data_IF_612300957311
#
_entry.id   IF_612300957311
#
_cell.length_a   1.000
_cell.length_b   1.000
_cell.length_c   1.000
_cell.angle_alpha   90.00
_cell.angle_beta   90.00
_cell.angle_gamma   90.00
#
_symmetry.space_group_name_H-M   'P 1'
#
loop_
_entity.id
_entity.type
_entity.pdbx_description
1 polymer ?
#
# COMPACT_ATOMS: atom_id res chain seq x y z
N UNK A 1 -8.29 42.10 48.56
CA UNK A 1 -9.53 42.95 49.47
C UNK A 1 -10.18 42.36 48.69
N UNK A 2 -11.25 41.79 48.83
CA UNK A 2 -12.33 41.48 48.78
C UNK A 2 -12.74 40.86 47.51
N UNK A 3 -13.04 39.46 47.97
CA UNK A 3 -14.55 38.34 47.97
C UNK A 3 -15.26 37.90 46.51
N UNK A 4 -15.05 36.99 46.09
CA UNK A 4 -15.66 35.67 46.78
C UNK A 4 -17.43 35.02 45.99
N UNK A 5 -17.40 34.07 45.85
CA UNK A 5 -18.98 33.07 45.63
C UNK A 5 -19.26 33.03 44.32
N UNK A 6 -19.29 31.66 43.94
CA UNK A 6 -19.91 30.22 44.49
C UNK A 6 -21.37 30.09 44.99
N UNK A 7 -22.05 29.47 44.04
CA UNK A 7 -23.02 28.49 43.84
C UNK A 7 -23.79 27.88 42.83
N UNK A 8 -24.10 26.98 42.70
CA UNK A 8 -25.54 25.60 42.81
C UNK A 8 -26.46 26.30 42.39
N UNK A 9 -27.05 25.49 41.70
CA UNK A 9 -28.08 24.20 42.32
C UNK A 9 -29.03 23.84 40.91
N UNK A 10 -29.90 22.92 41.41
CA UNK A 10 -30.79 22.32 40.25
C UNK A 10 -30.57 21.52 38.82
N UNK A 11 -31.05 20.14 38.78
CA UNK A 11 -32.22 19.26 38.91
C UNK A 11 -33.52 19.33 38.48
N UNK A 12 -33.45 17.34 38.27
CA UNK A 12 -34.93 17.03 38.02
C UNK A 12 -34.87 17.49 36.60
N UNK A 13 -35.07 16.28 35.47
CA UNK A 13 -36.40 14.83 35.29
C UNK A 13 -36.86 14.67 33.97
N UNK A 14 -36.85 14.00 33.42
CA UNK A 14 -37.84 12.43 33.54
C UNK A 14 -37.90 12.07 32.52
N UNK A 15 -37.73 10.42 32.77
CA UNK A 15 -38.62 9.58 32.02
C UNK A 15 -37.96 9.11 30.57
N UNK A 16 -38.56 7.59 29.88
CA UNK A 16 -38.87 6.69 30.83
C UNK A 16 -37.63 5.34 30.39
N UNK A 17 -37.95 4.40 31.15
CA UNK A 17 -38.28 3.20 31.38
C UNK A 17 -39.32 2.06 30.26
N UNK A 18 -38.43 1.34 29.82
CA UNK A 18 -39.77 0.18 29.58
C UNK A 18 -38.56 -0.97 29.82
N UNK A 19 -39.57 -1.44 31.28
CA UNK A 19 -39.10 -2.96 31.12
C UNK A 19 -40.18 -4.01 30.53
N UNK A 20 -39.72 -5.14 30.09
CA UNK A 20 -40.82 -6.43 30.50
C UNK A 20 -39.80 -7.59 31.14
N UNK A 21 -40.05 -7.89 32.12
CA UNK A 21 -40.18 -9.40 32.71
C UNK A 21 -41.12 -9.89 32.50
N UNK A 22 -40.41 -11.62 31.95
CA UNK A 22 -41.30 -12.74 32.04
C UNK A 22 -40.30 -13.80 32.18
N UNK A 23 -40.29 -14.27 33.78
CA UNK A 23 -40.18 -15.67 34.18
C UNK A 23 -39.70 -17.14 33.25
N UNK A 24 -38.92 -17.83 34.02
CA UNK A 24 -38.85 -19.38 33.79
C UNK A 24 -40.11 -19.80 34.59
N UNK A 25 -40.44 -21.50 34.33
CA UNK A 25 -40.57 -22.28 35.18
C UNK A 25 -40.70 -23.98 34.02
N UNK A 26 -39.54 -24.85 34.55
CA UNK A 26 -39.62 -26.19 34.33
C UNK A 26 -40.55 -27.08 34.93
N UNK A 27 -40.84 -28.15 33.98
CA UNK A 27 -40.90 -29.45 34.84
C UNK A 27 -41.37 -30.32 33.92
N UNK A 28 -41.15 -31.98 33.75
CA UNK A 28 -40.53 -32.65 33.56
C UNK A 28 -41.38 -33.51 32.51
N UNK A 29 -40.66 -34.63 31.73
CA UNK A 29 -41.06 -35.69 30.73
C UNK A 29 -42.46 -36.99 31.21
N UNK A 30 -42.95 -37.31 30.72
CA UNK A 30 -42.43 -38.69 30.37
C UNK A 30 -42.67 -39.33 28.94
N UNK A 31 -42.27 -40.58 28.85
CA UNK A 31 -41.70 -41.39 27.67
C UNK A 31 -42.35 -42.06 26.80
N UNK A 32 -41.79 -41.96 25.21
CA UNK A 32 -41.62 -43.23 24.62
C UNK A 32 -43.28 -43.29 23.55
N UNK A 33 -42.88 -42.95 22.27
CA UNK A 33 -43.35 -44.18 21.42
C UNK A 33 -42.62 -43.69 19.98
N UNK A 34 -41.88 -44.45 19.21
CA UNK A 34 -41.08 -43.92 17.79
C UNK A 34 -42.35 -44.36 16.83
N UNK A 35 -42.19 -43.25 15.94
CA UNK A 35 -43.13 -43.80 14.63
C UNK A 35 -42.63 -42.66 13.84
N UNK A 36 -42.05 -43.26 12.59
CA UNK A 36 -41.02 -42.63 11.62
C UNK A 36 -42.25 -41.56 11.00
N UNK A 37 -41.96 -40.37 11.00
CA UNK A 37 -42.15 -39.78 9.54
C UNK A 37 -40.64 -39.13 9.68
N UNK A 38 -39.96 -39.54 8.52
CA UNK A 38 -39.11 -38.52 7.60
C UNK A 38 -39.64 -37.24 7.19
N UNK A 39 -39.56 -35.75 8.16
CA UNK A 39 -39.91 -34.59 7.36
C UNK A 39 -38.57 -33.81 7.46
N UNK A 40 -37.47 -34.71 6.48
CA UNK A 40 -36.46 -33.64 6.03
C UNK A 40 -37.02 -32.39 4.96
N UNK A 41 -36.48 -31.66 4.35
CA UNK A 41 -37.14 -30.84 3.79
C UNK A 41 -38.51 -29.95 3.64
N UNK A 42 -37.84 -28.97 4.30
CA UNK A 42 -38.51 -26.88 3.38
C UNK A 42 -38.50 -26.51 4.63
N UNK A 43 -37.85 -26.14 5.58
CA UNK A 43 -37.48 -24.79 5.86
C UNK A 43 -37.25 -23.96 5.20
N UNK A 44 -37.77 -23.57 3.73
CA UNK A 44 -38.06 -22.28 2.93
C UNK A 44 -37.53 -20.88 3.99
N UNK A 45 -36.42 -20.91 3.97
CA UNK A 45 -36.08 -19.37 4.69
C UNK A 45 -36.60 -18.40 3.68
N UNK A 46 -37.88 -17.96 3.81
CA UNK A 46 -38.51 -16.80 3.70
C UNK A 46 -37.54 -15.32 3.74
N UNK A 47 -36.75 -15.53 2.30
CA UNK A 47 -35.98 -14.26 2.07
C UNK A 47 -36.48 -12.69 1.88
N UNK A 48 -36.50 -12.09 2.61
CA UNK A 48 -37.44 -10.55 2.90
C UNK A 48 -37.12 -10.27 1.94
N UNK A 49 -37.93 -9.15 1.11
CA UNK A 49 -37.65 -8.18 0.10
C UNK A 49 -36.47 -7.09 0.11
N UNK A 50 -36.51 -6.98 1.52
CA UNK A 50 -35.58 -5.85 1.88
C UNK A 50 -34.02 -6.64 1.50
N UNK A 51 -34.04 -7.67 2.32
CA UNK A 51 -33.01 -8.50 2.17
C UNK A 51 -31.96 -8.47 0.57
N UNK A 52 -32.75 -9.56 -0.32
CA UNK A 52 -32.81 -9.46 -1.78
C UNK A 52 -32.33 -8.22 -2.26
N UNK A 53 -33.00 -7.00 -2.00
CA UNK A 53 -32.89 -6.08 -2.99
C UNK A 53 -31.47 -5.31 -2.04
N UNK A 54 -30.77 -5.29 -0.70
CA UNK A 54 -29.75 -5.57 -0.03
C UNK A 54 -28.46 -5.97 -0.68
N UNK A 55 -28.60 -7.77 -1.18
CA UNK A 55 -27.85 -8.11 -1.66
C UNK A 55 -27.86 -7.87 -3.03
N UNK A 56 -28.82 -7.66 -3.77
CA UNK A 56 -28.55 -7.15 -5.54
C UNK A 56 -27.66 -5.60 -5.30
N UNK A 57 -27.87 -4.60 -4.40
CA UNK A 57 -27.45 -3.47 -4.78
C UNK A 57 -25.86 -3.62 -4.33
N UNK A 58 -26.03 -4.43 -3.14
CA UNK A 58 -24.16 -5.06 -2.54
C UNK A 58 -23.55 -5.83 -3.83
N UNK A 59 -24.27 -6.64 -4.96
CA UNK A 59 -23.51 -6.74 -5.83
C UNK A 59 -23.36 -6.26 -7.11
N UNK A 60 -24.35 -4.99 -7.33
CA UNK A 60 -24.16 -4.26 -8.10
C UNK A 60 -22.56 -3.19 -8.04
N UNK A 61 -22.75 -2.94 -6.52
CA UNK A 61 -21.79 -1.62 -5.88
C UNK A 61 -20.57 -2.04 -6.10
N UNK A 62 -19.88 -3.52 -6.14
CA UNK A 62 -18.71 -4.36 -6.12
C UNK A 62 -17.96 -3.80 -7.65
N UNK A 63 -19.08 -3.35 -8.72
CA UNK A 63 -18.51 -2.92 -10.37
C UNK A 63 -18.47 -1.77 -10.25
N UNK A 64 -18.88 -1.14 -9.41
CA UNK A 64 -19.08 0.81 -9.92
C UNK A 64 -17.50 1.29 -9.32
N UNK A 65 -17.15 2.30 -10.25
CA UNK A 65 -15.97 2.87 -10.41
C UNK A 65 -16.09 4.34 -8.99
N UNK A 66 -15.55 4.61 -8.24
CA UNK A 66 -15.43 5.46 -7.18
C UNK A 66 -16.83 6.47 -7.17
N UNK A 67 -16.52 7.57 -8.34
CA UNK A 67 -17.52 8.31 -8.87
C UNK A 67 -18.35 7.55 -8.66
N UNK A 68 -18.82 6.76 -9.41
CA UNK A 68 -20.07 6.39 -9.60
C UNK A 68 -20.59 5.87 -8.24
N UNK A 69 -19.98 4.98 -7.35
CA UNK A 69 -20.79 5.12 -5.91
C UNK A 69 -20.38 6.01 -4.97
N UNK A 70 -19.63 7.16 -5.58
CA UNK A 70 -20.12 8.05 -4.49
C UNK A 70 -21.44 8.97 -4.91
N UNK A 71 -22.03 8.68 -6.25
CA UNK A 71 -23.44 9.45 -6.74
C UNK A 71 -24.47 8.18 -6.41
N UNK A 72 -24.37 6.98 -6.33
CA UNK A 72 -25.36 6.16 -5.61
C UNK A 72 -25.40 6.42 -4.20
N UNK A 73 -24.20 6.56 -3.79
CA UNK A 73 -24.57 6.88 -2.04
C UNK A 73 -25.38 8.00 -2.01
N UNK A 74 -25.90 9.25 -2.36
CA UNK A 74 -26.74 10.03 -1.96
C UNK A 74 -28.24 9.48 -2.49
N UNK A 75 -28.19 8.25 -2.93
CA UNK A 75 -29.69 8.20 -3.82
C UNK A 75 -30.73 8.11 -2.42
N UNK A 76 -30.68 6.90 -1.14
CA UNK A 76 -31.01 6.55 -0.57
C UNK A 76 -30.01 6.19 0.72
N UNK A 77 -30.40 5.80 2.06
CA UNK A 77 -29.92 5.16 3.04
C UNK A 77 -29.26 3.94 2.80
N UNK A 78 -30.18 3.09 1.96
CA UNK A 78 -29.82 1.16 1.97
C UNK A 78 -28.27 1.30 1.00
N UNK A 79 -28.59 2.59 -0.06
CA UNK A 79 -27.52 2.50 -1.30
C UNK A 79 -26.26 2.88 -0.72
N UNK A 80 -26.52 4.07 0.42
CA UNK A 80 -25.58 4.97 0.96
C UNK A 80 -24.50 3.80 1.96
N UNK A 81 -25.23 2.75 2.81
CA UNK A 81 -24.41 1.97 3.48
C UNK A 81 -24.04 0.96 2.89
N UNK A 82 -24.67 0.23 1.69
CA UNK A 82 -23.93 -0.31 0.38
C UNK A 82 -22.66 -0.28 0.16
N UNK A 83 -22.66 1.25 -0.42
CA UNK A 83 -21.40 1.84 -0.72
C UNK A 83 -20.48 2.04 0.35
N UNK A 84 -21.05 2.38 1.83
CA UNK A 84 -20.46 2.49 2.82
C UNK A 84 -19.43 0.80 3.41
N UNK A 85 -19.94 0.13 2.81
CA UNK A 85 -19.56 -1.35 3.37
C UNK A 85 -18.90 -1.89 1.96
N UNK A 86 -19.43 -1.06 0.61
CA UNK A 86 -18.04 -1.91 -0.60
C UNK A 86 -16.59 -0.61 -0.76
N UNK A 87 -16.85 -0.20 -0.05
CA UNK A 87 -15.52 0.82 0.21
C UNK A 87 -14.53 0.58 1.18
N UNK A 88 -15.52 0.09 2.16
CA UNK A 88 -14.51 -0.51 3.50
C UNK A 88 -13.68 -1.95 2.97
N UNK A 89 -14.10 -2.71 1.89
CA UNK A 89 -13.86 -4.03 1.33
C UNK A 89 -12.85 -3.95 -0.11
N UNK A 90 -12.29 -2.49 -0.41
CA UNK A 90 -11.86 -2.11 -1.40
C UNK A 90 -10.01 -2.35 -0.65
N UNK A 91 -9.20 -3.08 -1.48
CA UNK A 91 -7.79 -3.28 -1.27
C UNK A 91 -7.25 -2.14 -2.39
N UNK A 92 -5.76 -2.31 -2.07
CA UNK A 92 -4.85 -1.82 -2.73
C UNK A 92 -4.90 -1.71 -4.07
N UNK A 93 -4.65 -0.82 -4.84
CA UNK A 93 -5.11 -0.33 -6.58
C UNK A 93 -3.66 -0.11 -7.41
N UNK A 94 -3.31 -0.54 -7.91
CA UNK A 94 -2.57 -0.24 -9.51
C UNK A 94 -3.47 0.73 -10.49
N UNK A 95 -2.98 1.84 -10.89
CA UNK A 95 -3.52 2.52 -12.03
C UNK A 95 -2.52 3.22 -12.81
N UNK A 96 -2.96 3.77 -14.10
CA UNK A 96 -1.92 4.79 -14.45
C UNK A 96 -2.85 6.10 -14.71
N UNK A 97 -2.20 6.96 -14.22
CA UNK A 97 -2.94 8.22 -14.14
C UNK A 97 -2.38 9.09 -15.36
N UNK A 98 -3.24 10.02 -15.99
CA UNK A 98 -3.02 10.72 -16.88
C UNK A 98 -1.53 11.29 -16.82
N UNK A 99 -0.79 11.90 -17.76
CA UNK A 99 0.54 12.71 -17.96
C UNK A 99 -0.03 14.41 -17.97
N UNK A 100 -1.25 14.59 -19.01
CA UNK A 100 -1.58 15.35 -19.33
C UNK A 100 -2.48 16.62 -18.48
N UNK A 101 -2.97 17.37 -18.12
CA UNK A 101 -3.22 18.68 -16.98
C UNK A 101 -4.73 18.37 -17.32
N UNK A 102 -4.87 18.63 -18.78
CA UNK A 102 -6.37 18.40 -19.29
C UNK A 102 -7.42 17.34 -18.81
N UNK A 103 -6.85 16.15 -18.41
CA UNK A 103 -7.37 14.76 -18.05
C UNK A 103 -7.21 14.60 -16.81
N UNK A 104 -6.77 15.55 -16.08
CA UNK A 104 -7.06 15.03 -14.70
C UNK A 104 -8.66 14.98 -14.13
N UNK A 105 -9.52 15.47 -14.47
CA UNK A 105 -10.69 15.34 -14.19
C UNK A 105 -10.96 13.86 -14.34
N UNK A 106 -10.65 13.18 -14.83
CA UNK A 106 -10.91 11.54 -15.34
C UNK A 106 -10.50 10.95 -14.00
N UNK A 107 -9.61 11.17 -13.14
CA UNK A 107 -9.04 10.56 -12.36
C UNK A 107 -10.34 9.48 -11.17
N UNK A 108 -10.82 10.14 -10.83
CA UNK A 108 -12.35 9.52 -10.33
C UNK A 108 -12.82 8.42 -11.44
N UNK A 109 -12.70 8.40 -12.43
CA UNK A 109 -12.75 7.50 -13.51
C UNK A 109 -12.26 6.37 -14.06
N UNK A 110 -10.98 6.40 -13.15
CA UNK A 110 -9.82 5.69 -12.95
C UNK A 110 -9.42 4.72 -11.76
N UNK A 111 -10.12 5.46 -10.76
CA UNK A 111 -9.86 4.82 -9.47
C UNK A 111 -11.59 4.46 -8.78
N UNK A 112 -11.11 2.85 -8.65
CA UNK A 112 -11.89 2.04 -7.62
C UNK A 112 -12.28 2.61 -6.21
N UNK A 113 -10.61 2.64 -5.69
CA UNK A 113 -10.98 3.31 -4.12
C UNK A 113 -10.95 4.77 -3.87
N UNK A 114 -11.01 4.92 -2.70
CA UNK A 114 -10.66 6.56 -2.04
C UNK A 114 -9.40 6.15 -1.51
N UNK A 115 -8.18 6.62 -1.96
CA UNK A 115 -6.35 5.98 -1.58
C UNK A 115 -6.28 7.28 -0.33
N UNK A 116 -6.25 6.83 0.42
CA UNK A 116 -5.44 7.18 1.80
C UNK A 116 -3.96 7.60 1.40
N UNK A 117 -2.90 7.30 0.79
CA UNK A 117 -1.89 7.10 -0.04
C UNK A 117 -1.82 6.91 -1.21
N UNK A 118 -1.14 7.90 -1.89
CA UNK A 118 -0.75 8.21 -3.19
C UNK A 118 0.48 7.46 -3.41
N UNK A 119 1.07 6.71 -3.91
CA UNK A 119 2.74 6.61 -4.65
C UNK A 119 2.75 6.54 -6.11
N UNK A 120 3.23 7.66 -7.08
CA UNK A 120 3.39 7.87 -8.00
C UNK A 120 4.60 7.60 -8.59
N UNK A 121 4.94 6.90 -9.42
CA UNK A 121 6.49 6.76 -10.06
C UNK A 121 6.19 7.25 -11.46
N UNK A 122 7.49 7.95 -11.53
CA UNK A 122 7.40 9.35 -12.87
C UNK A 122 8.71 8.59 -13.37
N UNK A 123 8.54 8.47 -14.85
CA UNK A 123 9.96 7.82 -15.92
C UNK A 123 9.66 8.54 -16.65
N UNK A 124 10.90 9.23 -17.57
CA UNK A 124 12.13 8.26 -16.99
C UNK A 124 13.05 9.22 -15.94
N UNK A 125 13.74 8.66 -15.28
CA UNK A 125 14.72 9.69 -13.82
C UNK A 125 15.10 11.22 -14.69
N UNK A 126 15.54 11.62 -13.71
CA UNK A 126 15.96 12.84 -13.79
C UNK A 126 17.36 13.06 -14.87
N UNK A 127 18.24 12.07 -14.76
CA UNK A 127 19.14 11.54 -16.06
C UNK A 127 18.65 11.78 -17.26
N UNK A 128 17.45 10.95 -17.21
CA UNK A 128 17.30 11.04 -18.97
C UNK A 128 16.21 11.93 -19.34
N UNK A 129 15.27 12.70 -18.24
CA UNK A 129 14.16 13.97 -18.90
C UNK A 129 15.01 15.13 -19.07
N UNK A 130 14.28 15.91 -19.87
CA UNK A 130 14.37 17.42 -20.32
C UNK A 130 13.67 18.02 -19.36
N UNK A 131 12.85 18.06 -18.69
CA UNK A 131 11.81 18.76 -17.53
C UNK A 131 12.46 18.69 -16.38
N UNK A 132 13.28 19.38 -15.91
CA UNK A 132 12.94 19.79 -14.28
C UNK A 132 12.03 19.72 -13.27
N UNK A 133 12.34 19.01 -12.22
CA UNK A 133 11.44 19.26 -11.38
C UNK A 133 9.88 18.78 -11.47
N UNK A 134 9.96 17.76 -12.11
CA UNK A 134 8.19 16.69 -12.51
C UNK A 134 7.69 16.71 -11.76
N UNK A 135 8.27 15.94 -10.88
CA UNK A 135 7.89 15.06 -9.19
C UNK A 135 6.70 16.42 -9.09
N UNK A 136 6.76 17.71 -8.81
CA UNK A 136 6.76 19.09 -8.22
C UNK A 136 5.58 19.18 -8.82
N UNK A 137 5.56 19.24 -10.75
CA UNK A 137 4.39 19.58 -10.97
C UNK A 137 3.03 18.65 -11.04
N UNK A 138 3.37 17.00 -11.20
CA UNK A 138 2.95 15.84 -11.33
C UNK A 138 2.22 15.89 -9.58
N UNK A 139 2.74 15.93 -8.40
CA UNK A 139 2.41 16.37 -7.23
C UNK A 139 1.51 18.00 -7.40
N UNK A 140 1.64 19.10 -7.63
CA UNK A 140 0.55 19.95 -7.44
C UNK A 140 -0.75 19.48 -8.46
N UNK A 141 -0.52 18.81 -9.77
CA UNK A 141 -1.59 18.62 -10.69
C UNK A 141 -2.90 17.79 -9.75
N UNK A 142 -1.80 16.64 -8.70
CA UNK A 142 -3.07 15.48 -8.51
C UNK A 142 -3.57 15.95 -6.87
N UNK A 143 -2.61 16.72 -6.52
CA UNK A 143 -2.83 16.33 -4.86
C UNK A 143 -4.01 17.27 -4.58
N UNK A 144 -5.18 17.79 -5.37
CA UNK A 144 -6.72 18.57 -4.91
C UNK A 144 -7.54 16.64 -5.41
N UNK A 145 -7.02 15.61 -5.89
CA UNK A 145 -7.72 14.46 -5.55
C UNK A 145 -7.19 13.51 -4.53
N UNK A 146 -6.30 13.71 -3.89
CA UNK A 146 -5.71 12.79 -2.66
C UNK A 146 -5.89 13.56 -1.46
N UNK A 147 -6.99 12.73 -0.40
CA UNK A 147 -7.12 13.45 1.19
C UNK A 147 -6.22 13.33 1.75
N UNK A 148 -5.36 12.59 2.25
CA UNK A 148 -4.38 12.67 3.39
C UNK A 148 -2.78 12.72 2.84
N UNK A 149 -2.02 11.97 1.93
CA UNK A 149 -0.71 11.76 1.29
C UNK A 149 -0.57 11.61 -0.09
N UNK A 150 0.65 12.08 -0.68
CA UNK A 150 1.05 11.90 -2.15
C UNK A 150 2.68 11.69 -2.24
N UNK A 151 2.78 10.95 -2.75
CA UNK A 151 4.75 10.58 -3.26
C UNK A 151 4.47 10.70 -4.89
N UNK A 152 5.69 11.73 -5.09
CA UNK A 152 6.65 11.48 -6.33
C UNK A 152 7.45 10.69 -6.28
N UNK A 153 8.19 9.38 -7.08
CA UNK A 153 9.23 9.20 -6.91
C UNK A 153 9.86 8.84 -8.70
N UNK A 154 10.59 9.57 -8.68
CA UNK A 154 11.10 9.69 -9.86
C UNK A 154 12.03 8.29 -10.07
N UNK A 155 11.99 7.35 -11.12
CA UNK A 155 12.42 6.04 -11.57
C UNK A 155 12.57 6.25 -12.97
N UNK A 156 13.91 5.51 -13.32
CA UNK A 156 14.59 5.17 -14.46
C UNK A 156 13.42 4.26 -15.44
N UNK A 157 12.31 3.35 -14.87
CA UNK A 157 11.70 2.66 -15.58
C UNK A 157 10.75 1.81 -14.65
N UNK A 158 9.26 2.10 -14.87
CA UNK A 158 8.20 1.73 -14.41
C UNK A 158 7.91 0.35 -15.11
N UNK A 159 7.00 -0.37 -14.18
CA UNK A 159 6.81 -1.46 -15.07
C UNK A 159 5.32 -2.21 -13.92
N UNK A 160 3.94 -2.42 -14.92
CA UNK A 160 2.93 -2.65 -14.19
C UNK A 160 2.76 -4.15 -15.20
N UNK A 161 2.89 -5.14 -13.96
CA UNK A 161 2.88 -6.74 -14.83
C UNK A 161 4.03 -6.98 -15.89
N UNK A 162 4.24 -7.25 -16.80
CA UNK A 162 5.05 -7.25 -17.68
C UNK A 162 4.99 -5.92 -19.35
N UNK A 163 3.94 -5.12 -18.78
CA UNK A 163 4.01 -3.34 -19.34
C UNK A 163 5.22 -2.81 -19.29
N UNK A 164 5.61 -1.73 -19.88
CA UNK A 164 6.63 -0.69 -19.78
C UNK A 164 5.39 0.19 -19.57
N UNK A 165 5.96 1.43 -18.40
CA UNK A 165 5.17 2.60 -18.37
C UNK A 165 6.20 3.30 -19.05
N UNK A 166 5.62 4.06 -19.90
CA UNK A 166 6.13 5.58 -20.59
C UNK A 166 5.68 6.68 -20.13
N UNK A 167 6.60 6.62 -18.29
CA UNK A 167 5.31 8.19 -17.36
C UNK A 167 5.82 9.63 -17.45
N UNK A 168 6.46 10.23 -18.56
CA UNK A 168 7.01 11.25 -18.88
C UNK A 168 5.72 12.16 -19.43
N UNK A 169 5.04 13.09 -18.59
CA UNK A 169 4.66 14.21 -19.30
C UNK A 169 5.20 15.01 -19.67
N UNK A 170 5.42 15.49 -21.05
CA UNK A 170 5.83 15.97 -22.29
C UNK A 170 7.10 15.69 -22.82
N UNK A 171 7.64 14.56 -22.80
CA UNK A 171 8.47 13.20 -23.61
C UNK A 171 8.12 13.33 -25.12
N UNK A 172 8.78 13.70 -25.70
CA UNK A 172 8.24 13.29 -27.46
C UNK A 172 7.80 11.69 -27.52
N UNK A 173 6.93 10.81 -27.70
CA UNK A 173 6.73 9.97 -27.34
C UNK A 173 5.50 9.70 -27.70
N UNK A 174 4.80 8.55 -27.30
CA UNK A 174 3.18 8.09 -26.88
C UNK A 174 3.89 7.56 -25.51
N UNK A 175 4.03 8.39 -25.09
CA UNK A 175 3.51 8.65 -23.09
C UNK A 175 2.00 7.87 -22.74
N UNK A 176 2.13 6.68 -22.23
CA UNK A 176 0.97 6.17 -21.51
C UNK A 176 0.43 5.89 -19.84
N UNK A 177 0.60 7.38 -19.66
CA UNK A 177 0.25 7.64 -18.21
C UNK A 177 1.75 7.44 -17.05
N UNK A 178 0.77 7.85 -15.68
CA UNK A 178 1.83 7.81 -14.72
C UNK A 178 1.40 6.65 -14.06
N UNK A 179 2.40 5.49 -13.62
CA UNK A 179 1.98 4.36 -12.62
C UNK A 179 1.88 4.54 -11.38
N UNK A 180 0.96 4.39 -10.55
CA UNK A 180 0.65 4.78 -9.57
C UNK A 180 0.12 3.35 -8.32
N UNK A 181 0.69 3.58 -7.23
CA UNK A 181 0.14 2.99 -6.19
C UNK A 181 -0.94 3.97 -5.41
N UNK A 182 -2.17 3.29 -5.13
CA UNK A 182 -3.12 3.33 -4.14
C UNK A 182 -3.64 3.10 -3.40
N UNK A 183 -3.18 3.20 -1.96
CA UNK A 183 -3.49 2.14 -0.95
C UNK A 183 -4.49 3.15 -0.06
N UNK A 184 -5.81 2.65 0.07
CA UNK A 184 -6.96 2.85 1.01
C UNK A 184 -6.84 2.89 2.11
N UNK A 185 -7.50 3.54 3.32
CA UNK A 185 -7.66 3.29 4.60
C UNK A 185 -8.69 2.27 4.53
N UNK A 186 -7.93 1.27 5.75
CA UNK A 186 -8.23 -0.42 5.79
C UNK A 186 -9.06 -0.26 6.98
N UNK A 187 -10.17 -1.47 7.75
CA UNK A 187 -10.76 -1.59 8.90
C UNK A 187 -9.20 -1.62 9.82
N UNK A 188 -8.78 -3.35 9.37
CA UNK A 188 -8.20 -3.88 10.63
C UNK A 188 -6.86 -3.55 10.03
N UNK A 189 -6.15 -2.34 9.13
CA UNK A 189 -4.47 -1.89 8.84
C UNK A 189 -4.58 -0.46 9.37
N UNK A 190 -3.66 -0.26 10.09
CA UNK A 190 -2.71 0.93 10.80
C UNK A 190 -1.78 1.12 9.49
N UNK A 191 -1.73 2.38 8.75
CA UNK A 191 -0.92 3.01 8.24
C UNK A 191 -0.26 4.30 8.67
N UNK A 192 1.33 3.93 9.13
CA UNK A 192 2.15 5.27 9.80
C UNK A 192 2.97 5.65 8.95
N UNK A 193 2.53 7.14 8.54
CA UNK A 193 3.67 7.71 7.55
C UNK A 193 4.65 9.18 8.34
N UNK A 194 5.91 8.44 7.80
CA UNK A 194 7.04 9.88 8.34
C UNK A 194 8.05 10.61 6.80
N UNK A 195 8.08 11.40 7.08
CA UNK A 195 9.39 11.77 6.10
C UNK A 195 9.67 12.94 6.52
N UNK A 196 11.32 13.37 5.67
CA UNK A 196 12.36 14.04 6.13
C UNK A 196 12.18 14.88 4.92
N UNK A 197 12.64 16.27 4.56
CA UNK A 197 13.01 17.09 3.87
C UNK A 197 15.02 17.61 3.48
N UNK A 198 15.37 17.75 2.68
CA UNK A 198 16.48 17.92 2.68
C UNK A 198 17.20 19.03 3.77
N UNK A 199 18.12 19.24 4.19
CA UNK A 199 18.75 19.68 5.58
C UNK A 199 18.35 19.22 7.12
N UNK A 200 17.22 18.46 7.01
CA UNK A 200 17.02 17.58 8.40
C UNK A 200 17.89 17.53 9.11
N UNK A 201 18.15 17.65 10.47
CA UNK A 201 19.12 17.02 11.35
C UNK A 201 19.05 15.68 12.04
N UNK A 202 19.97 15.53 12.45
CA UNK A 202 19.77 14.03 13.47
C UNK A 202 18.38 13.35 14.14
N UNK A 203 18.07 14.65 14.46
CA UNK A 203 16.62 14.10 15.13
C UNK A 203 15.46 13.77 14.12
N UNK A 204 15.66 13.65 13.15
CA UNK A 204 15.11 13.11 11.78
C UNK A 204 15.22 11.64 12.18
N UNK A 205 15.93 11.02 12.45
CA UNK A 205 16.17 9.90 12.37
C UNK A 205 15.07 8.63 13.20
N UNK A 206 15.22 9.78 14.80
CA UNK A 206 14.59 9.72 15.87
C UNK A 206 13.17 9.33 15.27
N UNK A 207 12.58 10.77 15.21
CA UNK A 207 11.49 11.08 14.23
C UNK A 207 10.55 9.92 13.75
N UNK A 208 11.57 9.75 12.32
CA UNK A 208 10.75 8.80 11.56
C UNK A 208 10.91 7.54 11.99
N UNK A 209 11.88 6.71 12.96
CA UNK A 209 11.57 5.70 13.32
C UNK A 209 10.32 5.69 14.57
N UNK A 210 10.37 6.52 15.44
CA UNK A 210 9.49 6.49 16.28
C UNK A 210 7.99 6.50 15.96
N UNK A 211 7.50 7.50 14.50
CA UNK A 211 6.54 7.14 14.23
C UNK A 211 6.33 6.07 13.34
N UNK A 212 7.10 5.33 12.55
CA UNK A 212 6.33 4.23 11.42
C UNK A 212 6.59 2.98 12.37
N UNK A 213 7.53 3.03 13.84
CA UNK A 213 7.52 1.47 14.39
C UNK A 213 6.34 1.15 14.69
N UNK A 214 5.41 0.10 15.02
CA UNK A 214 4.33 -0.05 16.38
C UNK A 214 4.96 0.24 17.35
N UNK A 215 3.59 -0.05 18.30
CA UNK A 215 3.64 0.07 19.68
C UNK A 215 4.21 -0.71 20.11
N UNK A 216 3.85 -2.40 19.92
CA UNK A 216 3.82 -3.55 20.06
C UNK A 216 4.98 -3.66 19.22
N UNK A 217 5.62 -4.27 19.90
CA UNK A 217 7.04 -5.12 19.59
C UNK A 217 6.92 -6.33 18.56
N UNK A 218 6.02 -7.04 19.16
CA UNK A 218 5.28 -8.26 18.32
C UNK A 218 4.69 -8.23 16.94
N UNK A 219 3.88 -7.07 16.92
CA UNK A 219 3.41 -7.01 15.69
C UNK A 219 4.29 -6.83 14.72
N UNK A 220 4.08 -7.29 13.12
CA UNK A 220 4.64 -7.75 12.29
C UNK A 220 3.99 -6.44 11.44
N UNK A 221 5.09 -5.72 11.23
CA UNK A 221 5.33 -4.52 10.09
C UNK A 221 6.02 -4.57 8.80
N UNK A 222 4.94 -4.38 7.77
CA UNK A 222 5.51 -4.02 6.41
C UNK A 222 5.86 -2.56 6.62
N UNK A 223 7.14 -2.45 5.79
CA UNK A 223 7.81 -1.39 5.54
C UNK A 223 8.31 -0.59 4.35
N UNK A 224 7.93 0.31 3.86
CA UNK A 224 8.78 0.82 2.59
C UNK A 224 8.96 2.11 2.79
N UNK A 225 10.20 1.90 2.34
CA UNK A 225 11.03 3.28 2.27
C UNK A 225 11.70 3.52 1.08
N UNK A 226 11.49 5.14 0.86
CA UNK A 226 12.43 5.65 0.00
C UNK A 226 13.19 6.37 0.31
N UNK A 227 14.34 7.01 -0.33
CA UNK A 227 15.42 7.90 0.35
C UNK A 227 16.31 8.62 -1.11
N UNK A 228 16.51 9.66 -0.97
CA UNK A 228 17.69 10.09 -1.84
C UNK A 228 19.04 9.87 -1.74
N UNK A 229 19.36 10.06 -2.95
CA UNK A 229 21.22 9.37 -2.66
C UNK A 229 22.11 10.19 -1.95
N UNK A 230 21.68 11.01 -1.40
CA UNK A 230 22.28 12.04 -0.90
C UNK A 230 22.57 11.92 1.03
N UNK A 231 21.73 12.79 1.85
CA UNK A 231 21.50 13.22 2.09
C UNK A 231 20.63 12.07 3.59
N UNK A 232 19.54 11.87 2.84
CA UNK A 232 18.67 10.45 2.68
C UNK A 232 19.08 9.63 2.75
N UNK A 233 19.91 8.84 2.08
CA UNK A 233 20.65 7.05 2.69
C UNK A 233 21.17 7.15 4.12
N UNK A 234 22.16 8.20 4.05
CA UNK A 234 22.81 8.43 5.34
C UNK A 234 21.47 8.45 6.68
N UNK A 235 20.41 8.94 6.08
CA UNK A 235 19.48 8.97 7.21
C UNK A 235 18.84 7.48 7.55
N UNK A 236 18.43 7.16 6.19
CA UNK A 236 17.39 5.76 6.03
C UNK A 236 18.56 4.74 6.76
N UNK A 237 19.81 4.50 6.31
CA UNK A 237 20.76 3.53 7.10
C UNK A 237 20.54 3.52 8.91
N UNK A 238 20.71 4.93 9.12
CA UNK A 238 20.36 5.13 10.94
C UNK A 238 19.27 4.59 10.94
N UNK A 239 17.95 5.18 10.26
CA UNK A 239 16.50 4.32 10.70
C UNK A 239 16.36 3.14 11.00
N UNK A 240 17.18 2.39 9.88
CA UNK A 240 17.12 1.17 9.80
C UNK A 240 17.83 0.13 10.99
N UNK A 241 19.21 1.02 11.36
CA UNK A 241 20.07 0.42 12.34
C UNK A 241 18.57 0.45 13.67
N UNK A 242 18.08 1.40 13.84
CA UNK A 242 17.25 1.67 14.93
C UNK A 242 16.03 0.61 14.81
N UNK A 243 15.71 0.72 13.79
CA UNK A 243 14.47 -0.83 13.52
C UNK A 243 14.93 -1.98 13.70
N UNK A 244 16.30 -2.08 13.23
CA UNK A 244 16.78 -3.05 13.49
C UNK A 244 16.91 -3.78 14.75
N UNK A 245 17.53 -3.13 15.85
CA UNK A 245 17.67 -3.22 17.27
C UNK A 245 16.10 -3.36 18.08
N UNK A 246 15.02 -2.96 17.44
CA UNK A 246 13.47 -2.80 17.73
C UNK A 246 13.26 -4.23 17.37
N UNK A 247 13.12 -4.45 16.55
CA UNK A 247 12.25 -6.21 15.98
C UNK A 247 13.20 -6.80 15.39
N UNK A 248 12.61 -8.48 16.00
CA UNK A 248 13.60 -9.43 15.40
C UNK A 248 12.87 -9.60 14.10
N UNK A 249 14.08 -10.37 13.43
CA UNK A 249 14.14 -10.46 12.13
C UNK A 249 13.02 -10.60 10.75
N UNK A 250 12.15 -11.77 11.69
CA UNK A 250 10.74 -12.01 11.35
C UNK A 250 9.24 -11.21 11.54
N UNK A 251 9.89 -10.28 11.99
CA UNK A 251 8.67 -9.59 12.75
C UNK A 251 8.68 -7.83 11.91
N UNK A 252 9.48 -7.92 10.69
CA UNK A 252 9.40 -6.83 9.52
C UNK A 252 9.63 -7.57 8.18
N UNK A 253 9.25 -6.83 6.81
CA UNK A 253 9.21 -7.00 5.66
C UNK A 253 9.89 -5.62 5.25
N UNK A 254 10.42 -5.82 4.71
CA UNK A 254 10.92 -4.45 3.96
C UNK A 254 11.47 -3.97 2.50
N UNK A 255 11.09 -2.93 2.20
CA UNK A 255 11.12 -2.74 0.72
C UNK A 255 11.01 -1.03 0.10
N UNK A 256 11.85 -0.99 -0.84
CA UNK A 256 11.94 0.33 -1.71
C UNK A 256 13.33 0.71 -2.21
N UNK A 257 14.11 1.73 -1.85
CA UNK A 257 15.36 1.86 -2.30
C UNK A 257 15.90 3.61 -2.12
N UNK A 258 17.10 3.82 -2.99
CA UNK A 258 17.39 5.30 -3.57
C UNK A 258 17.17 5.36 -4.77
N UNK A 259 16.24 6.80 -4.86
CA UNK A 259 15.49 7.69 -6.11
C UNK A 259 16.07 8.68 -6.29
N UNK A 260 17.74 9.23 -6.26
CA UNK A 260 18.33 10.12 -6.46
C UNK A 260 17.60 11.47 -6.03
N UNK A 261 17.32 12.05 -6.78
CA UNK A 261 17.16 13.94 -6.61
C UNK A 261 15.56 13.71 -6.68
N UNK A 262 14.96 13.00 -6.99
CA UNK A 262 13.68 12.59 -7.54
C UNK A 262 12.26 12.13 -6.37
N UNK A 263 13.11 12.82 -5.26
CA UNK A 263 11.85 12.34 -4.31
C UNK A 263 11.04 13.12 -3.68
N UNK A 264 9.98 13.46 -3.86
CA UNK A 264 8.85 14.47 -2.89
C UNK A 264 7.70 13.99 -2.35
N UNK A 265 7.58 13.99 -0.93
CA UNK A 265 6.05 13.81 -0.54
C UNK A 265 5.61 14.77 0.48
N UNK A 266 4.31 14.55 0.18
CA UNK A 266 3.36 15.81 0.52
C UNK A 266 2.30 14.98 1.50
N UNK A 267 1.86 15.85 2.37
CA UNK A 267 0.73 15.48 3.24
C UNK A 267 -0.02 16.47 2.50
N UNK A 268 -1.32 16.42 1.83
CA UNK A 268 -1.94 17.15 0.94
C UNK A 268 -3.43 18.17 1.58
N UNK A 269 -3.41 17.69 2.93
CA UNK A 269 -4.30 18.14 4.11
C UNK A 269 -3.68 19.56 4.67
N UNK A 270 -2.60 19.32 4.96
CA UNK A 270 -1.27 20.47 5.19
C UNK A 270 -0.96 21.53 4.39
N UNK A 271 -0.73 20.56 3.48
CA UNK A 271 0.03 21.56 2.15
C UNK A 271 -1.21 22.33 1.56
N UNK A 272 -0.65 23.82 1.32
CA UNK A 272 -1.53 24.56 0.69
C UNK A 272 -0.83 24.66 -0.81
N UNK A 273 0.43 24.83 -1.36
CA UNK A 273 1.24 25.16 -2.37
C UNK A 273 2.17 23.65 -2.20
N UNK A 274 2.81 23.10 -3.28
CA UNK A 274 3.95 22.38 -3.01
C UNK A 274 5.17 22.91 -3.54
N UNK A 275 5.65 22.85 -2.13
CA UNK A 275 7.41 24.05 -2.25
C UNK A 275 7.97 23.22 -3.09
N UNK A 276 9.36 23.72 -2.91
CA UNK A 276 10.26 22.83 -3.91
C UNK A 276 11.91 22.23 -3.28
N UNK A 277 11.53 22.00 -1.70
CA UNK A 277 11.87 21.26 -0.81
C UNK A 277 11.73 20.13 -0.83
N UNK A 278 13.41 19.10 -2.17
CA UNK A 278 13.35 17.74 -1.99
C UNK A 278 12.95 17.19 -0.64
N UNK A 279 12.68 15.50 -0.62
CA UNK A 279 12.12 14.87 0.67
C UNK A 279 13.27 13.92 0.67
N UNK A 280 14.08 14.06 1.91
CA UNK A 280 15.19 13.16 1.93
C UNK A 280 15.34 11.73 2.37
N UNK A 281 13.95 11.27 3.08
CA UNK A 281 13.35 10.12 3.34
C UNK A 281 11.75 10.25 3.28
N UNK A 282 11.37 9.46 2.71
CA UNK A 282 10.08 8.93 3.00
C UNK A 282 10.18 7.36 3.93
N UNK A 283 9.33 7.31 4.83
CA UNK A 283 8.91 5.74 5.25
C UNK A 283 7.39 5.35 5.80
N UNK A 284 7.14 4.56 5.58
CA UNK A 284 5.56 4.18 5.56
C UNK A 284 5.67 2.54 6.53
N UNK A 285 5.11 2.39 7.15
CA UNK A 285 4.15 1.21 7.94
C UNK A 285 2.73 0.83 7.59
N UNK A 286 2.65 -0.70 7.84
CA UNK A 286 1.77 -0.96 7.31
C UNK A 286 1.42 -2.16 8.52
N UNK A 287 0.56 -1.99 9.55
CA UNK A 287 0.46 -3.19 10.45
C UNK A 287 -0.76 -3.48 10.27
N UNK A 288 -1.03 -4.97 11.05
CA UNK A 288 -3.18 -5.38 11.01
C UNK A 288 -3.06 -6.52 11.08
N UNK A 289 -3.85 -7.46 12.08
CA UNK A 289 -3.84 -8.53 12.55
C UNK A 289 -4.40 -9.54 11.07
N UNK A 290 -5.10 -8.78 10.16
CA UNK A 290 -5.37 -9.61 8.92
C UNK A 290 -3.89 -9.20 7.74
N UNK A 291 -2.64 -9.03 8.10
CA UNK A 291 -1.86 -8.23 7.10
C UNK A 291 -0.97 -9.68 7.15
N UNK A 292 -0.80 -10.49 5.76
CA UNK A 292 0.37 -11.35 5.51
C UNK A 292 1.22 -10.42 4.77
N UNK A 293 2.86 -10.34 4.71
CA UNK A 293 3.69 -9.74 4.15
C UNK A 293 4.59 -10.65 3.90
N UNK A 294 5.39 -10.91 2.69
CA UNK A 294 6.75 -11.34 2.36
C UNK A 294 7.88 -10.61 2.07
N UNK A 295 8.94 -11.09 1.99
CA UNK A 295 10.07 -9.81 1.36
C UNK A 295 10.99 -11.02 1.44
N UNK A 296 12.05 -10.87 0.13
CA UNK A 296 12.97 -11.56 -0.30
C UNK A 296 14.05 -10.47 -0.83
N UNK A 297 15.23 -10.48 -1.46
CA UNK A 297 16.07 -9.90 -1.63
C UNK A 297 17.10 -11.06 -3.39
N UNK A 298 16.59 -11.01 -4.26
CA UNK A 298 17.42 -11.59 -5.45
C UNK A 298 18.52 -10.80 -5.67
N UNK A 299 19.62 -11.58 -5.64
CA UNK A 299 21.15 -11.41 -6.18
C UNK A 299 20.85 -11.10 -7.60
N UNK A 300 21.20 -10.52 -8.68
CA UNK A 300 20.86 -10.75 -10.18
C UNK A 300 22.08 -10.86 -10.91
N UNK A 301 23.12 -10.65 -10.13
CA UNK A 301 24.03 -11.61 -10.50
C UNK A 301 24.01 -12.87 -11.05
N UNK A 302 23.00 -13.67 -9.85
CA UNK A 302 23.27 -15.24 -9.82
C UNK A 302 22.62 -15.33 -11.18
N UNK A 303 22.51 -17.08 -11.51
CA UNK A 303 22.12 -17.51 -12.48
C UNK A 303 20.30 -17.73 -12.27
N UNK A 304 20.33 -17.78 -13.55
CA UNK A 304 18.54 -17.67 -13.59
C UNK A 304 17.95 -19.13 -13.16
N UNK A 305 18.60 -20.21 -13.26
CA UNK A 305 18.12 -21.56 -12.30
C UNK A 305 18.12 -20.94 -10.52
N UNK A 306 19.00 -20.24 -9.89
CA UNK A 306 18.89 -20.12 -8.87
C UNK A 306 18.30 -18.97 -8.26
N UNK A 307 18.11 -17.82 -8.84
CA UNK A 307 16.66 -16.63 -9.09
C UNK A 307 15.34 -18.09 -9.16
N UNK A 308 15.13 -18.68 -10.05
CA UNK A 308 13.99 -19.40 -10.16
C UNK A 308 13.92 -20.36 -8.66
N UNK A 309 14.63 -20.72 -8.29
CA UNK A 309 15.03 -22.03 -7.18
C UNK A 309 13.67 -20.99 -6.16
N UNK A 310 14.72 -19.82 -6.01
CA UNK A 310 14.68 -18.68 -4.63
C UNK A 310 13.35 -18.29 -4.95
N UNK A 311 12.87 -17.45 -5.83
CA UNK A 311 11.24 -17.20 -6.40
C UNK A 311 10.49 -18.27 -5.98
N UNK A 312 10.84 -19.73 -6.63
CA UNK A 312 9.64 -20.76 -6.30
C UNK A 312 9.51 -20.64 -4.89
N UNK A 313 10.67 -20.94 -4.18
CA UNK A 313 10.95 -21.29 -2.46
C UNK A 313 9.95 -20.34 -1.82
N UNK A 314 9.87 -18.96 -2.45
CA UNK A 314 8.88 -17.78 -1.83
C UNK A 314 7.52 -18.01 -2.39
N UNK A 315 7.23 -18.68 -3.46
CA UNK A 315 5.87 -19.41 -3.92
C UNK A 315 5.11 -20.29 -2.84
N UNK A 316 6.18 -21.04 -2.32
CA UNK A 316 5.30 -21.95 -1.91
C UNK A 316 5.15 -21.67 -0.16
N UNK A 317 5.61 -20.60 -0.02
CA UNK A 317 5.36 -20.13 1.85
C UNK A 317 4.39 -18.97 1.68
N UNK A 318 3.80 -18.62 0.03
CA UNK A 318 2.44 -17.74 -0.04
C UNK A 318 1.20 -18.17 0.75
N UNK A 319 0.79 -17.58 1.30
CA UNK A 319 -0.92 -17.79 1.40
C UNK A 319 -1.66 -16.29 1.11
N UNK A 320 -2.56 -16.69 -0.05
CA UNK A 320 -2.68 -15.30 -0.60
C UNK A 320 -4.02 -14.91 -0.06
N UNK A 321 -4.45 -13.62 0.06
CA UNK A 321 -5.63 -13.51 0.39
C UNK A 321 -6.46 -12.50 -0.21
N UNK A 322 -7.31 -11.92 -0.50
CA UNK A 322 -8.46 -11.22 -1.77
C UNK A 322 -7.45 -9.86 -2.10
N UNK A 323 -6.94 -9.37 -1.05
CA UNK A 323 -6.40 -7.76 -1.75
C UNK A 323 -4.86 -8.33 -1.16
N UNK A 324 -4.51 -8.72 -2.62
CA UNK A 324 -2.64 -9.47 -3.01
C UNK A 324 -2.12 -8.43 -3.88
N UNK A 325 -0.79 -7.79 -3.29
CA UNK A 325 -0.14 -6.69 -4.75
C UNK A 325 1.41 -7.08 -4.58
N UNK A 326 2.27 -7.24 -5.60
CA UNK A 326 3.62 -7.82 -4.99
C UNK A 326 4.38 -6.35 -5.83
N UNK A 327 5.53 -5.97 -5.19
CA UNK A 327 6.14 -4.86 -5.43
C UNK A 327 7.96 -5.22 -5.69
N UNK A 328 8.19 -4.92 -6.48
CA UNK A 328 9.81 -5.11 -7.21
C UNK A 328 10.33 -3.89 -7.01
N UNK A 329 11.27 -3.53 -6.36
CA UNK A 329 12.38 -2.84 -6.69
C UNK A 329 14.11 -3.12 -6.79
N UNK A 330 14.26 -2.39 -7.93
CA UNK A 330 15.91 -3.22 -8.37
C UNK A 330 16.97 -2.23 -9.47
N UNK A 331 17.65 -3.10 -9.96
CA UNK A 331 18.78 -2.09 -11.02
C UNK A 331 18.00 -2.18 -12.77
N UNK A 332 17.45 -1.74 -13.01
CA UNK A 332 16.91 -1.55 -14.34
C UNK A 332 18.04 -2.28 -15.41
N UNK A 333 19.10 -2.54 -15.68
CA UNK A 333 20.34 -3.45 -16.26
C UNK A 333 21.09 -3.63 -15.24
N UNK A 334 22.02 -4.55 -15.64
CA UNK A 334 23.00 -5.09 -14.96
C UNK A 334 24.23 -5.84 -15.44
N UNK A 335 25.06 -4.64 -15.68
CA UNK A 335 26.37 -5.12 -16.43
C UNK A 335 26.89 -5.94 -16.35
N UNK A 336 27.73 -6.75 -17.35
CA UNK A 336 28.57 -7.80 -16.96
C UNK A 336 29.87 -7.22 -17.36
N UNK A 337 30.93 -6.63 -16.56
CA UNK A 337 31.83 -5.70 -16.44
C UNK A 337 33.39 -6.68 -16.91
N UNK A 338 32.61 -7.73 -17.06
CA UNK A 338 34.14 -8.89 -17.63
C UNK A 338 34.06 -8.87 -19.19
N UNK A 339 33.07 -8.10 -19.78
CA UNK A 339 32.50 -8.12 -21.11
C UNK A 339 33.65 -6.85 -21.74
N UNK A 340 33.60 -6.30 -22.87
CA UNK A 340 33.18 -5.40 -23.58
C UNK A 340 31.78 -4.76 -23.81
N UNK A 341 32.05 -3.31 -24.04
CA UNK A 341 31.02 -2.52 -23.69
C UNK A 341 29.91 -2.16 -24.55
N UNK A 342 30.32 -2.95 -25.90
CA UNK A 342 28.44 -3.50 -26.31
C UNK A 342 28.23 -4.64 -26.10
N UNK A 343 28.29 -5.43 -25.44
CA UNK A 343 27.64 -6.94 -25.12
C UNK A 343 27.34 -6.86 -23.90
N UNK A 344 27.88 -5.72 -22.81
CA UNK A 344 27.50 -5.97 -21.63
C UNK A 344 26.43 -6.14 -20.66
N UNK A 345 25.00 -6.02 -21.54
CA UNK A 345 23.93 -6.79 -20.61
C UNK A 345 24.13 -7.95 -20.07
N UNK A 346 23.91 -8.46 -18.62
CA UNK A 346 23.74 -9.46 -18.23
C UNK A 346 22.14 -9.69 -18.60
N UNK A 347 21.61 -9.23 -17.83
CA UNK A 347 19.58 -8.71 -17.80
C UNK A 347 19.71 -7.27 -16.78
N UNK A 348 18.01 -7.24 -17.83
CA UNK A 348 17.53 -6.08 -18.30
C UNK A 348 15.84 -6.55 -17.31
N UNK A 349 15.78 -5.20 -16.38
CA UNK A 349 14.06 -5.07 -15.81
C UNK A 349 13.41 -6.05 -16.20
N UNK A 350 12.95 -6.27 -17.80
CA UNK A 350 11.85 -6.41 -18.56
C UNK A 350 11.64 -7.89 -18.61
N UNK A 351 12.91 -8.87 -18.67
CA UNK A 351 13.23 -10.38 -18.15
C UNK A 351 12.88 -10.95 -16.98
N UNK A 352 13.52 -9.84 -15.74
CA UNK A 352 13.14 -10.19 -14.94
C UNK A 352 11.85 -9.96 -13.94
N UNK A 353 10.90 -8.96 -14.79
CA UNK A 353 8.95 -9.02 -14.79
C UNK A 353 9.00 -9.92 -15.40
N UNK A 354 9.06 -9.99 -16.49
CA UNK A 354 8.34 -11.88 -17.12
C UNK A 354 8.73 -12.84 -16.31
N UNK A 355 10.26 -13.18 -15.55
CA UNK A 355 10.19 -14.20 -15.08
C UNK A 355 9.33 -13.99 -13.79
N UNK A 356 9.37 -13.04 -12.71
CA UNK A 356 8.49 -13.33 -11.94
C UNK A 356 6.49 -13.20 -12.39
N UNK A 357 6.37 -12.93 -13.74
CA UNK A 357 4.92 -12.85 -13.96
C UNK A 357 5.01 -14.37 -14.28
N UNK A 358 5.55 -15.38 -14.89
CA UNK A 358 5.39 -16.57 -15.25
C UNK A 358 5.01 -17.58 -13.57
N UNK A 359 6.35 -17.16 -12.83
CA UNK A 359 6.15 -18.02 -11.20
C UNK A 359 5.04 -17.21 -10.48
N UNK A 360 4.52 -15.90 -10.52
CA UNK A 360 3.58 -15.55 -9.93
C UNK A 360 2.28 -14.67 -10.60
N UNK A 361 1.76 -15.58 -11.84
CA UNK A 361 0.57 -15.17 -12.50
C UNK A 361 -0.66 -14.34 -12.16
N UNK A 362 -1.32 -15.25 -10.78
CA UNK A 362 -2.17 -14.77 -10.57
C UNK A 362 -2.06 -13.32 -9.47
N UNK A 363 -0.78 -12.97 -9.04
CA UNK A 363 -0.34 -11.57 -8.17
C UNK A 363 -0.29 -10.37 -9.10
N UNK A 364 -1.11 -9.12 -8.94
CA UNK A 364 -0.91 -7.87 -9.77
C UNK A 364 0.76 -7.59 -9.29
N UNK A 365 1.54 -7.21 -10.15
CA UNK A 365 3.04 -6.53 -9.65
C UNK A 365 3.21 -5.20 -10.29
N UNK A 366 3.61 -4.15 -9.33
CA UNK A 366 4.25 -3.24 -9.95
C UNK A 366 5.81 -3.10 -9.32
N UNK A 367 6.76 -3.38 -10.90
CA UNK A 367 7.98 -2.77 -10.80
C UNK A 367 8.34 -1.64 -11.07
N UNK A 368 9.55 -0.91 -10.17
CA UNK A 368 10.12 0.02 -10.20
C UNK A 368 11.74 0.09 -10.18
N UNK A 369 12.51 0.92 -11.30
CA UNK A 369 13.95 0.13 -11.16
C UNK A 369 14.97 1.45 -11.49
N UNK A 370 15.80 1.37 -11.41
CA UNK A 370 16.79 2.38 -11.35
C UNK A 370 18.29 2.11 -11.67
N UNK A 371 18.87 3.08 -12.40
CA UNK A 371 20.26 3.19 -12.80
C UNK A 371 21.18 2.20 -12.24
N UNK A 372 21.73 1.34 -12.55
CA UNK A 372 22.53 -0.01 -12.12
C UNK A 372 23.72 0.05 -10.58
N UNK A 373 23.89 1.12 -10.04
CA UNK A 373 24.14 1.07 -8.85
C UNK A 373 23.76 1.92 -7.57
N UNK A 374 22.25 2.21 -7.80
CA UNK A 374 21.59 2.60 -6.40
C UNK A 374 21.33 1.45 -5.78
N UNK A 375 21.46 1.99 -4.37
CA UNK A 375 21.16 0.75 -3.37
C UNK A 375 19.57 0.33 -3.24
N UNK A 376 19.28 -0.62 -3.17
CA UNK A 376 17.72 -1.28 -2.97
C UNK A 376 17.52 -1.82 -1.47
N UNK A 377 16.60 -1.44 -0.96
CA UNK A 377 16.19 -1.69 0.22
C UNK A 377 15.38 -3.34 0.16
N UNK A 378 15.88 -3.84 1.04
CA UNK A 378 14.98 -5.72 1.14
C UNK A 378 15.65 -6.46 2.07
N UNK A 379 14.87 -7.14 2.07
CA UNK A 379 15.01 -8.11 3.85
C UNK A 379 14.63 -9.57 3.08
N UNK A 380 15.20 -10.97 3.66
CA UNK A 380 14.40 -12.13 3.31
C UNK A 380 13.90 -12.45 4.77
N UNK A 381 12.40 -11.79 4.60
CA UNK A 381 11.78 -12.03 6.04
C UNK A 381 11.96 -14.04 5.91
N UNK A 382 12.23 -14.34 5.16
CA UNK A 382 11.74 -15.88 5.16
C UNK A 382 13.32 -16.52 5.73
N UNK A 383 14.25 -16.14 5.96
CA UNK A 383 15.80 -16.22 6.40
C UNK A 383 15.60 -16.34 8.23
N UNK A 384 16.85 -16.75 8.73
CA UNK A 384 17.15 -16.91 9.82
C UNK A 384 18.43 -16.27 10.27
N UNK A 385 19.05 -15.73 9.09
CA UNK A 385 20.27 -14.74 9.48
C UNK A 385 20.43 -13.56 10.03
N UNK A 386 20.47 -13.09 11.05
CA UNK A 386 20.37 -12.03 11.62
C UNK A 386 21.24 -11.19 10.99
N UNK A 387 21.72 -11.56 10.08
CA UNK A 387 23.14 -10.11 9.66
C UNK A 387 22.74 -10.18 8.38
N UNK A 388 21.78 -10.06 7.49
CA UNK A 388 21.74 -9.87 6.18
C UNK A 388 22.19 -8.43 6.41
N UNK A 389 22.33 -7.99 4.61
CA UNK A 389 22.37 -6.27 4.27
C UNK A 389 21.48 -6.66 3.77
N UNK A 390 21.00 -4.98 4.22
CA UNK A 390 19.24 -4.23 3.66
C UNK A 390 19.56 -3.08 2.96
N UNK A 391 20.63 -2.54 2.29
CA UNK A 391 20.92 -2.07 1.42
C UNK A 391 22.08 -2.46 -0.05
N UNK A 392 21.01 -3.04 -0.90
CA UNK A 392 22.21 -4.05 -1.81
C UNK A 392 22.40 -3.16 -3.34
N UNK A 393 23.17 -3.49 -3.98
CA UNK A 393 23.55 -3.07 -5.03
C UNK A 393 23.57 -4.44 -6.17
N UNK A 394 23.28 -4.31 -7.13
CA UNK A 394 22.97 -5.23 -8.17
C UNK A 394 22.28 -5.98 -7.77
N UNK A 395 20.75 -5.92 -6.86
CA UNK A 395 20.16 -6.89 -6.58
C UNK A 395 18.55 -6.36 -6.69
N UNK A 396 17.39 -7.51 -6.52
CA UNK A 396 16.33 -6.66 -6.62
C UNK A 396 15.47 -7.40 -5.14
N UNK A 397 14.89 -6.16 -4.51
CA UNK A 397 13.99 -6.46 -3.66
C UNK A 397 12.59 -6.70 -4.45
N UNK A 398 12.26 -7.65 -3.48
CA UNK A 398 10.52 -8.35 -3.68
C UNK A 398 9.92 -8.78 -3.00
N UNK A 399 8.84 -7.49 -2.65
CA UNK A 399 8.02 -7.73 -1.24
C UNK A 399 6.31 -8.01 -2.06
N UNK A 400 5.58 -9.09 -1.11
CA UNK A 400 4.36 -9.26 -1.34
C UNK A 400 3.74 -8.84 -0.54
N UNK A 401 2.63 -7.94 -0.58
CA UNK A 401 1.81 -7.86 0.71
C UNK A 401 0.13 -8.12 0.24
N UNK A 402 -0.48 -8.69 1.17
CA UNK A 402 -2.01 -9.88 1.27
C UNK A 402 -2.27 -9.39 2.66
N UNK A 403 -3.96 -8.62 1.94
CA UNK A 403 -4.84 -8.97 3.80
C UNK A 403 -6.27 -9.08 2.67
N UNK A 404 -7.11 -9.85 3.70
CA UNK A 404 -8.50 -10.04 3.39
C UNK A 404 -9.43 -8.78 3.03
#
# INVERSE_FOLDING_TARGET
MKKSLAQKSGSKDEAARWCIDNDSRSFTKPSEKANSNIQDLNTRKIVSAAYALGDAIDNICQYLKIRDLMRVSSVCKLWNESVTRELSKRGPQMALLPDESHSCDQIWDILRIKPYIGLLFIGPSLRERNTKNLEFQVLSMYKKYFPQYLVAIGVDESIMNEQVIVSCPGLLGNPNGILGLFIPEYQDLKIKISFCTNGAGTDAVEKITNEITPDDKKIKSTIIMFCNSHQGYSIALQVWKLIRKRFKQKNYTLWGGVFDDDLKAINCSTVEHVDSKKTAVFAMSITGSCLESWSIVVDCTNTKSDINKKLLHLKNKLNLKRHTIGLVCGPRYIEDLSKSSYENMYRNSHELMAELKRIFSNIPFIGVFNYGYNCHFGVDSSSDDNRQDLALKMAMSIMIISYD
#
